data_IF_923488549204
#
_entry.id   IF_923488549204
#
_cell.length_a   1.000
_cell.length_b   1.000
_cell.length_c   1.000
_cell.angle_alpha   90.00
_cell.angle_beta   90.00
_cell.angle_gamma   90.00
#
_symmetry.space_group_name_H-M   'P 1'
#
loop_
_entity.id
_entity.type
_entity.pdbx_description
1 polymer ?
#
# COMPACT_ATOMS: atom_id res chain seq x y z
N UNK A 1 21.05 13.24 -21.78
CA UNK A 1 19.72 12.50 -21.31
C UNK A 1 19.32 12.81 -20.63
N UNK A 2 17.97 13.03 -20.04
CA UNK A 2 17.43 12.96 -18.97
C UNK A 2 16.78 11.61 -18.25
N UNK A 3 17.19 11.12 -17.52
CA UNK A 3 16.60 10.27 -16.74
C UNK A 3 15.64 10.28 -16.63
N UNK A 4 14.18 9.75 -16.76
CA UNK A 4 13.42 9.87 -16.59
C UNK A 4 12.55 9.54 -14.75
N UNK A 5 13.60 8.57 -14.35
CA UNK A 5 13.24 8.28 -13.42
C UNK A 5 13.65 9.41 -11.86
N UNK A 6 14.16 10.43 -12.26
CA UNK A 6 14.36 11.44 -11.59
C UNK A 6 13.85 12.68 -11.97
N UNK A 7 12.49 12.33 -12.45
CA UNK A 7 12.08 13.57 -13.02
C UNK A 7 10.20 12.99 -12.64
N UNK A 8 10.40 11.71 -12.41
CA UNK A 8 9.19 10.98 -11.68
C UNK A 8 8.86 11.85 -10.56
N UNK A 9 7.16 11.50 -10.58
CA UNK A 9 6.98 11.85 -9.54
C UNK A 9 7.14 11.23 -8.02
N UNK A 10 7.09 12.12 -7.10
CA UNK A 10 7.72 11.44 -5.96
C UNK A 10 6.53 11.49 -4.84
N UNK A 11 5.82 10.37 -3.81
CA UNK A 11 4.90 11.18 -2.86
C UNK A 11 6.09 10.99 -1.29
N UNK A 12 5.72 11.84 -0.46
CA UNK A 12 6.13 11.63 1.06
C UNK A 12 5.09 11.53 1.61
N UNK A 13 5.21 10.76 2.31
CA UNK A 13 4.16 11.13 3.65
C UNK A 13 4.57 9.93 4.92
N UNK A 14 3.89 9.97 6.11
CA UNK A 14 4.41 9.66 7.50
C UNK A 14 3.66 8.12 7.76
N UNK A 15 4.26 7.69 7.92
CA UNK A 15 3.62 5.88 8.59
C UNK A 15 2.93 5.70 9.77
N UNK A 16 1.90 4.82 9.92
CA UNK A 16 1.52 5.09 11.72
C UNK A 16 2.53 5.27 12.60
N UNK A 17 3.39 4.46 12.26
CA UNK A 17 4.79 4.40 13.40
C UNK A 17 5.55 5.71 13.60
N UNK A 18 5.15 6.71 12.70
CA UNK A 18 5.82 7.80 12.91
C UNK A 18 7.01 7.81 12.27
N UNK A 19 7.85 7.19 11.52
CA UNK A 19 8.29 6.78 10.19
C UNK A 19 7.96 8.29 9.02
N UNK A 20 9.24 8.26 7.98
CA UNK A 20 8.77 8.80 7.04
C UNK A 20 9.02 7.91 5.80
N UNK A 21 8.08 7.97 4.65
CA UNK A 21 9.02 7.47 3.27
C UNK A 21 8.52 8.55 2.40
N UNK A 22 9.26 7.95 1.01
CA UNK A 22 8.96 8.43 -0.34
C UNK A 22 8.91 7.30 -1.07
N UNK A 23 7.81 7.46 -1.74
CA UNK A 23 7.57 5.92 -3.12
C UNK A 23 7.49 7.09 -4.20
N UNK A 24 7.97 6.55 -5.50
CA UNK A 24 7.68 6.56 -6.62
C UNK A 24 6.21 5.79 -7.16
N UNK A 25 6.05 6.65 -8.12
CA UNK A 25 4.81 5.63 -8.94
C UNK A 25 4.72 4.41 -9.64
N UNK A 26 3.96 3.49 -9.49
CA UNK A 26 3.82 2.31 -9.54
C UNK A 26 4.11 2.30 -11.37
N UNK A 27 5.22 1.21 -11.81
CA UNK A 27 5.17 0.63 -13.29
C UNK A 27 4.76 -0.56 -13.27
N UNK A 28 4.64 -1.01 -15.02
CA UNK A 28 4.95 -2.46 -15.42
C UNK A 28 5.51 -3.48 -14.31
N UNK A 29 6.87 -3.44 -14.24
CA UNK A 29 7.72 -4.17 -13.53
C UNK A 29 7.33 -4.20 -12.05
N UNK A 30 6.66 -2.99 -11.59
CA UNK A 30 6.03 -3.26 -9.86
C UNK A 30 4.99 -4.31 -10.23
N UNK A 31 4.05 -4.24 -11.20
CA UNK A 31 2.48 -5.12 -11.66
C UNK A 31 3.13 -6.50 -12.07
N UNK A 32 4.66 -6.69 -12.49
CA UNK A 32 5.04 -8.21 -12.55
C UNK A 32 5.57 -8.61 -11.43
N UNK A 33 6.09 -8.11 -10.62
CA UNK A 33 6.46 -8.27 -9.08
C UNK A 33 5.08 -8.60 -8.20
N UNK A 34 4.16 -8.02 -8.40
CA UNK A 34 2.58 -8.07 -7.49
C UNK A 34 2.10 -9.22 -8.01
N UNK A 35 2.37 -9.81 -9.41
CA UNK A 35 1.75 -10.60 -9.74
C UNK A 35 2.10 -12.28 -9.80
N UNK A 36 3.45 -12.03 -9.20
CA UNK A 36 4.46 -13.01 -9.40
C UNK A 36 3.44 -14.52 -8.41
N UNK A 37 3.03 -15.23 -8.60
CA UNK A 37 2.44 -16.74 -7.92
C UNK A 37 3.29 -17.22 -7.31
N UNK A 38 4.35 -17.59 -7.00
CA UNK A 38 5.37 -18.15 -6.02
C UNK A 38 5.43 -17.19 -4.48
N UNK A 39 6.22 -15.87 -5.36
CA UNK A 39 6.04 -14.77 -4.05
C UNK A 39 4.92 -15.07 -3.51
N UNK A 40 4.00 -14.35 -4.21
CA UNK A 40 1.67 -14.70 -3.31
C UNK A 40 2.32 -15.60 -2.31
N UNK A 41 2.74 -17.09 -2.18
CA UNK A 41 1.99 -17.71 -1.57
C UNK A 41 2.83 -17.49 -0.20
N UNK A 42 3.69 -16.72 0.26
CA UNK A 42 4.83 -16.50 1.25
C UNK A 42 4.12 -14.57 1.55
N UNK A 43 3.70 -13.98 0.35
CA UNK A 43 3.41 -12.80 0.61
C UNK A 43 4.78 -11.94 0.21
N UNK A 44 5.88 -12.63 -0.16
CA UNK A 44 7.08 -11.70 -0.43
C UNK A 44 6.96 -10.72 -1.93
N UNK A 45 5.79 -11.04 -2.41
CA UNK A 45 5.67 -10.14 -3.49
C UNK A 45 5.56 -8.55 -2.94
N UNK A 46 4.54 -8.48 -1.88
CA UNK A 46 4.33 -7.17 -1.35
C UNK A 46 5.25 -6.43 -0.90
N UNK A 47 6.46 -7.74 -0.16
CA UNK A 47 7.74 -7.54 0.26
C UNK A 47 8.29 -6.63 -0.43
N UNK A 48 8.74 -7.25 -2.21
CA UNK A 48 9.71 -6.70 -2.65
C UNK A 48 9.18 -5.88 -3.61
N UNK A 49 7.28 -5.29 -3.40
CA UNK A 49 6.88 -4.23 -3.99
C UNK A 49 7.03 -3.37 -3.26
N UNK A 50 7.16 -2.84 -2.01
CA UNK A 50 7.30 -2.13 -1.42
C UNK A 50 8.73 -1.90 -1.35
N UNK A 51 9.69 -2.70 -1.22
CA UNK A 51 10.82 -1.88 -1.22
C UNK A 51 11.52 -1.43 -2.49
N UNK A 52 10.95 -1.80 -3.78
CA UNK A 52 11.41 -1.66 -4.91
C UNK A 52 10.55 -0.22 -5.46
N UNK A 53 9.36 0.22 -4.03
CA UNK A 53 8.72 1.35 -4.80
C UNK A 53 9.33 2.74 -4.04
N UNK A 54 10.02 2.56 -3.00
CA UNK A 54 10.02 3.20 -1.37
C UNK A 54 11.59 3.77 -1.75
N UNK A 55 11.98 5.06 -2.64
CA UNK A 55 13.26 5.64 -2.94
C UNK A 55 13.67 6.40 -1.82
N UNK A 56 13.36 7.00 -0.07
CA UNK A 56 13.68 7.25 0.71
C UNK A 56 12.82 7.15 1.74
N UNK A 57 14.02 6.58 2.92
CA UNK A 57 12.80 6.20 4.27
C UNK A 57 14.04 6.97 5.46
N UNK A 58 13.31 7.09 6.50
CA UNK A 58 14.45 7.47 7.93
C UNK A 58 14.32 6.09 8.82
N UNK A 59 13.75 4.84 8.24
CA UNK A 59 13.27 3.42 8.86
C UNK A 59 14.72 2.89 8.75
N UNK A 60 15.95 3.28 7.92
CA UNK A 60 16.68 2.72 7.77
C UNK A 60 18.39 3.43 7.56
N UNK A 61 19.59 2.64 8.00
CA UNK A 61 20.42 3.97 7.85
C UNK A 61 20.62 4.06 6.65
N UNK A 62 20.81 2.99 5.68
CA UNK A 62 20.90 3.47 4.10
C UNK A 62 19.77 4.06 3.57
N UNK A 63 18.93 4.43 4.31
CA UNK A 63 17.74 5.17 3.31
C UNK A 63 16.83 4.33 2.43
N UNK A 64 17.35 3.20 2.81
CA UNK A 64 16.42 1.96 1.48
C UNK A 64 15.92 1.05 2.19
N UNK A 65 14.92 0.48 1.45
CA UNK A 65 14.62 -0.66 2.18
C UNK A 65 14.57 -1.97 1.22
N UNK A 66 15.17 -3.18 1.84
CA UNK A 66 15.01 -4.24 1.53
C UNK A 66 14.24 -4.87 1.93
N UNK A 67 13.40 -6.07 1.01
CA UNK A 67 12.66 -7.17 1.31
C UNK A 67 12.19 -7.77 2.70
N UNK A 68 13.59 -7.68 3.25
CA UNK A 68 13.55 -8.59 4.61
C UNK A 68 13.09 -7.26 5.45
N UNK A 69 13.66 -6.07 5.36
CA UNK A 69 13.16 -4.42 6.50
C UNK A 69 11.65 -4.50 5.85
N UNK A 70 11.18 -4.86 5.07
CA UNK A 70 9.71 -4.80 4.96
C UNK A 70 8.69 -6.22 5.77
N UNK A 71 9.56 -7.20 5.71
CA UNK A 71 9.13 -7.93 6.41
C UNK A 71 8.62 -8.21 8.31
N UNK A 72 9.76 -6.99 8.24
CA UNK A 72 9.60 -6.80 10.09
C UNK A 72 9.11 -5.39 10.54
N UNK A 73 8.85 -4.73 9.58
CA UNK A 73 7.65 -3.45 9.20
C UNK A 73 6.66 -4.19 10.54
N UNK A 74 5.33 -3.57 10.82
CA UNK A 74 4.62 -3.22 11.52
C UNK A 74 3.39 -3.34 10.32
N UNK A 75 2.10 -4.17 10.21
CA UNK A 75 1.15 -4.26 9.35
C UNK A 75 0.39 -3.10 8.76
N UNK A 76 0.46 -2.31 9.71
CA UNK A 76 -0.49 -1.19 9.09
C UNK A 76 0.79 -0.11 8.25
N UNK A 77 1.69 -0.14 8.67
CA UNK A 77 2.80 0.50 8.22
C UNK A 77 3.19 0.21 6.90
N UNK A 78 2.65 -1.42 6.79
CA UNK A 78 2.94 -1.79 4.87
C UNK A 78 1.55 -1.18 4.58
N UNK A 79 0.57 -1.65 4.44
CA UNK A 79 -0.71 -1.86 4.56
C UNK A 79 -0.58 0.19 4.15
N UNK A 80 -0.57 1.32 4.92
CA UNK A 80 -0.22 2.34 4.39
C UNK A 80 0.44 2.84 3.07
N UNK A 81 1.60 2.22 2.76
CA UNK A 81 2.48 2.02 1.99
C UNK A 81 1.91 1.51 0.44
N UNK A 82 1.06 0.47 1.06
CA UNK A 82 0.17 -0.15 -0.28
C UNK A 82 -1.15 1.14 -1.29
N UNK A 83 -1.67 1.41 0.25
CA UNK A 83 -2.98 2.28 0.14
C UNK A 83 -2.61 3.69 -1.00
N UNK A 84 -1.17 4.32 -0.07
CA UNK A 84 -0.91 5.78 -0.39
C UNK A 84 -0.29 5.29 -2.07
N UNK A 85 0.25 4.11 -2.80
CA UNK A 85 0.81 3.80 -3.90
C UNK A 85 -0.37 4.06 -4.75
N UNK A 86 -1.23 2.99 -3.99
CA UNK A 86 -2.96 3.23 -5.16
C UNK A 86 -3.64 4.14 -5.48
N UNK A 87 -3.28 5.33 -4.92
CA UNK A 87 -3.71 6.69 -4.71
C UNK A 87 -3.42 7.35 -5.31
N UNK A 88 -1.76 7.27 -5.07
CA UNK A 88 -0.56 8.37 -5.94
C UNK A 88 -0.48 7.80 -7.46
N UNK A 89 -0.56 6.05 -7.46
CA UNK A 89 -0.52 5.92 -8.86
C UNK A 89 -1.70 6.10 -10.02
N UNK A 90 -2.86 5.63 -9.19
CA UNK A 90 -4.30 5.32 -9.80
C UNK A 90 -5.13 6.51 -9.50
N UNK A 91 -5.10 6.89 -8.64
CA UNK A 91 -6.01 7.83 -8.07
C UNK A 91 -7.00 7.05 -6.88
N UNK A 92 -7.56 8.20 -5.85
CA UNK A 92 -8.34 7.91 -5.02
C UNK A 92 -9.37 6.87 -4.91
N UNK A 93 -10.32 6.63 -6.20
CA UNK A 93 -11.59 6.07 -5.93
C UNK A 93 -11.19 4.94 -6.63
N UNK A 94 -11.78 3.88 -6.27
CA UNK A 94 -11.60 2.65 -6.51
C UNK A 94 -13.12 2.13 -7.01
N UNK A 95 -12.99 1.86 -8.31
CA UNK A 95 -14.35 1.07 -8.62
C UNK A 95 -13.99 -0.65 -8.70
N UNK A 96 -15.63 -0.85 -8.16
CA UNK A 96 -15.31 -2.44 -7.85
C UNK A 96 -16.79 -2.90 -8.77
N UNK A 97 -17.00 -4.26 -9.51
CA UNK A 97 -18.31 -4.66 -9.39
C UNK A 97 -18.08 -6.00 -8.59
N UNK A 98 -18.99 -6.18 -7.75
CA UNK A 98 -19.07 -7.58 -7.16
C UNK A 98 -20.46 -8.40 -7.74
N UNK A 99 -20.00 -9.17 -7.69
CA UNK A 99 -21.26 -10.29 -8.13
C UNK A 99 -21.45 -11.81 -7.69
N UNK A 100 -22.74 -11.90 -7.14
CA UNK A 100 -23.50 -13.10 -6.20
C UNK A 100 -23.79 -13.80 -6.85
N UNK A 101 -24.17 -14.75 -6.57
CA UNK A 101 -25.69 -15.97 -6.98
C UNK A 101 -26.49 -15.48 -6.05
N UNK A 102 -27.87 -14.96 -6.65
CA UNK A 102 -29.15 -14.74 -6.13
C UNK A 102 -29.46 -16.30 -5.21
N UNK A 103 -30.22 -15.56 -3.99
CA UNK A 103 -30.75 -16.92 -3.45
C UNK A 103 -32.01 -17.96 -4.38
N UNK A 104 -31.93 -19.21 -4.74
CA UNK A 104 -32.68 -20.30 -4.95
C UNK A 104 -33.47 -19.44 -6.10
N UNK A 105 -33.16 -18.25 -6.88
CA UNK A 105 -33.82 -17.68 -8.57
C UNK A 105 -33.05 -18.35 -9.46
N UNK A 106 -32.08 -18.57 -9.33
CA UNK A 106 -30.25 -18.94 -10.58
C UNK A 106 -30.22 -17.48 -11.30
N UNK A 107 -30.34 -16.13 -10.33
CA UNK A 107 -30.60 -15.24 -11.16
C UNK A 107 -29.14 -14.49 -10.53
N UNK A 108 -28.19 -14.10 -11.31
CA UNK A 108 -26.67 -13.45 -10.46
C UNK A 108 -27.00 -12.19 -10.38
N UNK A 109 -26.67 -11.86 -9.13
CA UNK A 109 -26.76 -10.16 -8.77
C UNK A 109 -25.42 -9.27 -9.17
N UNK A 110 -25.19 -8.50 -9.36
CA UNK A 110 -24.60 -7.34 -9.62
C UNK A 110 -24.39 -6.35 -8.90
N UNK A 111 -23.29 -5.52 -8.21
CA UNK A 111 -23.05 -4.00 -7.63
C UNK A 111 -22.36 -3.34 -8.07
N UNK A 112 -22.58 -2.45 -8.62
CA UNK A 112 -21.17 -1.58 -8.74
C UNK A 112 -20.78 -0.64 -7.43
N UNK A 113 -19.64 -0.38 -6.76
CA UNK A 113 -18.80 0.06 -5.50
C UNK A 113 -18.05 1.22 -5.68
N UNK A 114 -17.97 2.19 -5.69
CA UNK A 114 -17.08 3.41 -5.48
C UNK A 114 -16.31 3.51 -4.01
N UNK A 115 -15.41 3.08 -3.91
CA UNK A 115 -14.60 3.69 -2.75
C UNK A 115 -13.63 4.49 -2.63
N UNK A 116 -13.90 5.60 -2.10
CA UNK A 116 -12.77 6.69 -1.78
C UNK A 116 -11.27 5.91 -0.95
N UNK A 117 -10.74 5.89 -1.57
CA UNK A 117 -9.29 5.39 -0.82
C UNK A 117 -8.71 6.47 0.32
N UNK A 118 -8.35 7.89 0.32
CA UNK A 118 -8.52 8.78 0.87
C UNK A 118 -8.55 8.77 2.07
N UNK A 119 -10.14 8.66 2.04
CA UNK A 119 -10.47 7.83 3.60
C UNK A 119 -10.30 6.75 4.51
N UNK A 120 -10.08 6.13 3.69
CA UNK A 120 -9.18 4.59 4.38
C UNK A 120 -8.26 4.89 4.91
N UNK A 121 -6.77 5.78 3.89
CA UNK A 121 -5.65 5.90 4.79
C UNK A 121 -5.81 6.91 5.92
N UNK A 122 -6.73 7.74 6.31
CA UNK A 122 -7.01 8.29 7.42
C UNK A 122 -7.61 7.62 8.77
N UNK A 123 -8.55 6.41 8.15
CA UNK A 123 -8.92 5.26 9.30
C UNK A 123 -7.47 4.83 10.15
N UNK A 124 -6.79 4.30 9.11
CA UNK A 124 -5.28 3.43 9.44
C UNK A 124 -4.50 4.19 10.44
N UNK A 125 -4.37 5.72 10.26
CA UNK A 125 -4.02 6.92 10.94
C UNK A 125 -4.56 7.15 12.39
N UNK A 126 -5.56 7.12 12.28
CA UNK A 126 -6.93 7.32 13.79
C UNK A 126 -6.77 6.18 14.24
N UNK A 127 -6.80 4.60 13.93
CA UNK A 127 -6.67 3.04 14.53
C UNK A 127 -5.39 3.23 15.16
N UNK A 128 -4.16 4.03 14.49
CA UNK A 128 -2.99 3.72 15.05
C UNK A 128 -2.50 5.16 16.02
N UNK A 129 -3.25 5.78 15.93
CA UNK A 129 -3.06 6.83 17.41
C UNK A 129 -3.86 6.30 18.15
N UNK A 130 -5.07 5.55 17.92
CA UNK A 130 -6.24 5.31 19.29
C UNK A 130 -5.31 3.94 19.77
N UNK A 131 -4.73 3.40 19.32
CA UNK A 131 -3.88 1.91 19.25
C UNK A 131 -3.03 2.27 19.98
N UNK A 132 -1.87 3.12 19.79
CA UNK A 132 -0.90 3.97 20.73
C UNK A 132 -1.05 4.25 21.92
N UNK A 133 -2.49 5.15 22.11
CA UNK A 133 -2.74 5.96 23.28
C UNK A 133 -3.40 4.70 24.33
N UNK A 134 -3.97 3.70 24.16
CA UNK A 134 -4.29 2.57 24.54
C UNK A 134 -3.26 1.84 25.27
N UNK A 135 -1.77 1.64 24.33
CA UNK A 135 -0.82 0.64 24.62
C UNK A 135 -0.10 1.19 25.37
N UNK A 136 0.19 2.27 25.80
CA UNK A 136 1.04 3.22 26.83
C UNK A 136 0.52 3.32 28.12
N UNK A 137 1.53 2.81 29.06
CA UNK A 137 1.63 2.34 30.35
C UNK A 137 1.30 3.57 30.94
N UNK A 138 0.70 4.51 31.45
CA UNK A 138 0.83 5.53 32.56
C UNK A 138 1.26 5.89 33.96
#
# INVERSE_FOLDING_TARGET
>A
MEDKTLYGKKLTFKLPSGYEVTIREQNGEDDDILSNPVDAKTFMNISKFIAGIVTDTDITATRLLTPEDVQKMPSLDRYAIMVNSRVFSLGEILDFRYAWDGPADGQVREVDYEINLHGVIWEIVMISVKTFWVIQPW
#
